data_IF_688172986864
#
_entry.id   IF_688172986864
#
_cell.length_a   1.000
_cell.length_b   1.000
_cell.length_c   1.000
_cell.angle_alpha   90.00
_cell.angle_beta   90.00
_cell.angle_gamma   90.00
#
_symmetry.space_group_name_H-M   'P 1'
#
loop_
_entity.id
_entity.type
_entity.pdbx_description
1 polymer ?
#
# COMPACT_ATOMS: atom_id res chain seq x y z
N UNK A 1 18.67 -96.31 -2.78
CA UNK A 1 19.45 -95.13 -2.44
C UNK A 1 20.44 -94.19 -3.48
N UNK A 2 20.28 -93.49 -4.39
CA UNK A 2 20.80 -91.98 -5.32
C UNK A 2 19.67 -91.96 -5.81
N UNK A 3 19.65 -90.73 -5.90
CA UNK A 3 18.96 -89.71 -6.97
C UNK A 3 17.76 -90.22 -8.37
N UNK A 4 16.50 -89.33 -8.19
CA UNK A 4 16.78 -88.84 -9.73
C UNK A 4 15.26 -87.70 -9.10
N UNK A 5 15.89 -86.52 -10.13
CA UNK A 5 14.97 -85.43 -10.81
C UNK A 5 13.55 -86.06 -11.50
N UNK A 6 12.36 -84.77 -11.28
CA UNK A 6 11.08 -85.03 -12.55
C UNK A 6 10.64 -83.94 -11.91
N UNK A 7 10.57 -82.68 -12.09
CA UNK A 7 9.82 -81.49 -13.04
C UNK A 7 7.97 -81.64 -12.85
N UNK A 8 7.81 -80.68 -12.62
CA UNK A 8 6.53 -80.33 -12.74
C UNK A 8 6.41 -78.58 -13.31
N UNK A 9 5.79 -78.23 -14.24
CA UNK A 9 5.81 -76.90 -14.55
C UNK A 9 4.80 -76.50 -14.15
N UNK A 10 4.86 -75.50 -13.84
CA UNK A 10 3.39 -74.68 -12.61
C UNK A 10 3.48 -73.37 -14.02
N UNK A 11 2.03 -72.75 -15.00
CA UNK A 11 1.90 -72.42 -15.80
C UNK A 11 1.23 -70.99 -14.55
N UNK A 12 1.95 -70.11 -14.43
CA UNK A 12 1.37 -68.71 -14.08
C UNK A 12 0.43 -68.00 -15.12
N UNK A 13 -0.78 -67.98 -14.53
CA UNK A 13 -1.76 -67.09 -15.62
C UNK A 13 -1.75 -65.39 -15.02
N UNK A 14 -1.02 -64.58 -16.14
CA UNK A 14 -0.84 -63.38 -15.93
C UNK A 14 -2.11 -62.61 -16.32
N UNK A 15 -2.56 -62.11 -14.79
CA UNK A 15 -3.85 -61.23 -14.72
C UNK A 15 -3.82 -60.19 -15.18
N UNK A 16 -3.93 -59.38 -15.87
CA UNK A 16 -3.89 -58.45 -16.59
C UNK A 16 -4.47 -57.09 -15.80
N UNK A 17 -3.30 -56.12 -15.39
CA UNK A 17 -4.70 -54.64 -14.53
C UNK A 17 -5.06 -54.23 -15.60
N UNK A 18 -7.01 -54.36 -15.39
CA UNK A 18 -7.81 -53.39 -16.06
C UNK A 18 -7.46 -51.73 -15.68
N UNK A 19 -7.56 -51.23 -17.22
CA UNK A 19 -7.16 -49.47 -16.93
C UNK A 19 -8.04 -49.09 -16.70
N UNK A 20 -8.25 -48.11 -15.19
CA UNK A 20 -8.44 -47.37 -14.45
C UNK A 20 -9.21 -46.25 -15.87
N UNK A 21 -10.35 -45.93 -15.96
CA UNK A 21 -10.80 -45.12 -16.82
C UNK A 21 -10.64 -43.68 -16.18
N UNK A 22 -9.72 -43.00 -16.44
CA UNK A 22 -9.43 -41.50 -16.58
C UNK A 22 -10.50 -40.59 -17.12
N UNK A 23 -11.19 -40.31 -16.53
CA UNK A 23 -12.02 -39.16 -17.35
C UNK A 23 -11.47 -38.04 -17.46
N UNK A 24 -10.90 -37.85 -18.76
CA UNK A 24 -10.11 -36.62 -18.95
C UNK A 24 -11.26 -35.58 -19.00
N UNK A 25 -11.16 -34.77 -17.60
CA UNK A 25 -11.43 -33.53 -17.31
C UNK A 25 -11.39 -32.46 -18.77
N UNK A 26 -12.46 -32.63 -19.41
CA UNK A 26 -12.05 -31.29 -20.33
C UNK A 26 -11.92 -30.27 -19.76
N UNK A 27 -10.65 -29.76 -19.35
CA UNK A 27 -10.24 -28.32 -19.15
C UNK A 27 -11.05 -27.42 -20.74
N UNK A 28 -11.94 -26.93 -20.09
CA UNK A 28 -12.10 -25.90 -21.26
C UNK A 28 -11.60 -24.86 -21.06
N UNK A 29 -10.39 -24.72 -22.02
CA UNK A 29 -9.52 -23.78 -23.20
C UNK A 29 -10.80 -23.06 -23.35
N UNK A 30 -11.42 -22.04 -22.59
CA UNK A 30 -11.89 -20.64 -23.36
C UNK A 30 -10.55 -20.41 -24.50
N UNK A 31 -11.16 -20.02 -25.53
CA UNK A 31 -10.16 -19.84 -26.58
C UNK A 31 -9.45 -18.21 -25.72
N UNK A 32 -8.29 -17.75 -26.07
CA UNK A 32 -7.66 -16.56 -26.10
C UNK A 32 -8.42 -16.02 -26.56
N UNK A 33 -8.90 -15.06 -26.54
CA UNK A 33 -9.81 -14.01 -27.46
C UNK A 33 -8.61 -13.90 -28.14
N UNK A 34 -8.21 -13.49 -29.50
CA UNK A 34 -7.14 -12.35 -29.84
C UNK A 34 -7.11 -10.93 -29.53
N UNK A 35 -5.74 -10.81 -29.27
CA UNK A 35 -5.18 -9.64 -28.77
C UNK A 35 -6.02 -8.79 -30.18
N UNK A 36 -7.23 -8.17 -30.14
CA UNK A 36 -7.15 -7.32 -31.93
C UNK A 36 -8.17 -6.09 -30.91
N UNK A 37 -8.07 -4.33 -30.84
CA UNK A 37 -8.40 -3.78 -30.23
C UNK A 37 -7.90 -3.76 -28.70
N UNK A 38 -6.59 -3.27 -28.26
CA UNK A 38 -6.47 -2.32 -27.31
C UNK A 38 -7.22 -1.35 -27.66
N UNK A 39 -8.18 -0.88 -27.83
CA UNK A 39 -8.63 0.64 -27.53
C UNK A 39 -8.15 1.02 -26.39
N UNK A 40 -7.19 2.17 -26.69
CA UNK A 40 -6.71 2.98 -25.81
C UNK A 40 -7.70 3.91 -25.06
N UNK A 41 -8.73 3.19 -24.24
CA UNK A 41 -9.20 4.17 -23.14
C UNK A 41 -8.60 5.14 -22.57
N UNK A 42 -7.56 5.31 -23.10
CA UNK A 42 -7.25 6.71 -23.02
C UNK A 42 -7.81 7.83 -23.89
N UNK A 43 -8.17 8.85 -23.26
CA UNK A 43 -9.17 10.06 -23.47
C UNK A 43 -7.80 11.46 -23.87
N UNK A 44 -7.60 11.67 -25.60
CA UNK A 44 -6.91 12.80 -25.36
C UNK A 44 -7.09 14.33 -25.16
N UNK A 45 -5.72 14.62 -24.40
CA UNK A 45 -6.72 16.53 -23.55
C UNK A 45 -5.42 17.12 -23.13
N UNK A 46 -5.75 18.22 -22.61
CA UNK A 46 -4.87 19.32 -22.82
C UNK A 46 -3.42 19.22 -22.51
N UNK A 47 -2.19 19.76 -23.12
CA UNK A 47 -0.98 19.30 -23.67
C UNK A 47 -0.36 18.45 -23.58
N UNK A 48 -1.46 17.49 -23.96
CA UNK A 48 -0.86 15.87 -24.62
C UNK A 48 0.38 16.21 -26.14
N UNK A 49 1.20 15.93 -26.33
CA UNK A 49 1.93 15.72 -27.61
C UNK A 49 1.06 14.57 -28.32
N UNK A 50 0.66 14.51 -29.51
CA UNK A 50 0.72 13.50 -30.44
C UNK A 50 1.54 13.56 -31.72
N UNK A 51 1.50 12.43 -32.15
CA UNK A 51 2.59 12.15 -33.59
C UNK A 51 1.50 11.65 -34.62
N UNK A 52 1.29 12.12 -35.29
CA UNK A 52 0.15 12.07 -36.88
C UNK A 52 0.90 11.22 -37.67
N UNK A 53 0.75 10.25 -38.19
CA UNK A 53 1.78 9.77 -39.59
C UNK A 53 0.55 9.37 -40.76
N UNK A 54 0.49 9.85 -41.98
CA UNK A 54 -0.01 9.54 -42.67
C UNK A 54 0.74 8.79 -43.96
N UNK A 55 -0.02 7.46 -43.44
CA UNK A 55 0.49 6.21 -44.68
C UNK A 55 1.00 6.45 -46.38
N UNK A 56 1.94 6.76 -46.54
CA UNK A 56 2.50 6.80 -48.01
C UNK A 56 2.89 8.71 -48.25
N UNK A 57 2.49 9.20 -47.21
CA UNK A 57 3.03 10.94 -47.35
C UNK A 57 3.49 11.67 -46.02
N UNK A 58 4.83 11.22 -45.70
CA UNK A 58 5.97 11.52 -44.83
C UNK A 58 5.51 13.27 -44.86
N UNK A 59 5.35 13.92 -46.23
CA UNK A 59 5.27 15.05 -46.06
C UNK A 59 4.43 16.10 -45.33
N UNK A 60 3.32 15.18 -44.86
CA UNK A 60 2.20 15.07 -44.35
C UNK A 60 1.78 14.65 -42.59
N UNK A 61 3.20 14.50 -42.27
CA UNK A 61 3.28 13.65 -40.90
C UNK A 61 4.06 14.90 -39.45
N UNK A 62 2.95 14.65 -38.33
CA UNK A 62 3.11 16.04 -37.68
C UNK A 62 3.20 15.39 -36.04
N UNK A 63 3.80 16.42 -35.78
CA UNK A 63 3.83 16.28 -34.36
C UNK A 63 2.89 17.74 -33.49
N UNK A 64 1.73 17.62 -32.97
CA UNK A 64 0.79 18.13 -32.61
C UNK A 64 0.78 18.28 -31.37
N UNK A 65 0.40 19.24 -30.59
CA UNK A 65 0.28 19.26 -29.26
C UNK A 65 -0.97 20.11 -28.91
N UNK A 66 -1.98 19.43 -28.32
CA UNK A 66 -3.17 19.97 -27.70
C UNK A 66 -3.04 21.04 -26.84
N UNK A 67 -3.36 21.89 -27.51
CA UNK A 67 -3.89 23.09 -26.65
C UNK A 67 -4.68 23.15 -25.25
N UNK A 68 -4.68 24.23 -24.40
CA UNK A 68 -5.12 24.14 -23.17
C UNK A 68 -6.97 24.43 -23.09
N UNK A 69 -7.24 24.82 -24.46
CA UNK A 69 -8.59 24.89 -25.08
C UNK A 69 -8.73 23.25 -25.69
N UNK A 70 -7.94 22.34 -25.44
CA UNK A 70 -8.25 21.34 -25.96
C UNK A 70 -8.20 20.95 -27.71
N UNK A 71 -7.56 21.80 -28.56
CA UNK A 71 -7.68 21.60 -29.66
C UNK A 71 -6.21 21.66 -30.02
N UNK A 72 -6.11 20.59 -31.50
CA UNK A 72 -4.58 20.65 -31.75
C UNK A 72 -4.92 21.63 -33.45
N UNK A 73 -3.87 22.21 -34.03
CA UNK A 73 -3.54 23.04 -35.50
C UNK A 73 -2.96 21.73 -36.20
N UNK A 74 -3.76 21.61 -37.08
CA UNK A 74 -2.86 20.69 -37.88
C UNK A 74 -2.90 21.48 -39.48
N UNK A 75 -1.60 21.75 -40.00
CA UNK A 75 -1.72 22.21 -41.11
C UNK A 75 -2.29 21.58 -42.40
N UNK A 76 -2.86 22.70 -43.52
CA UNK A 76 -3.75 22.15 -44.63
C UNK A 76 -5.33 21.62 -43.87
N UNK A 77 -5.30 21.28 -42.99
CA UNK A 77 -6.83 20.68 -42.14
C UNK A 77 -7.27 22.05 -41.02
N UNK A 78 -6.16 22.93 -40.69
CA UNK A 78 -6.55 23.51 -39.66
C UNK A 78 -6.70 23.27 -38.13
N UNK A 79 -7.88 24.24 -37.00
CA UNK A 79 -8.41 24.16 -35.93
C UNK A 79 -9.19 22.25 -35.84
N UNK A 80 -8.52 21.80 -34.67
CA UNK A 80 -9.75 20.68 -34.80
C UNK A 80 -9.48 20.55 -33.00
N UNK A 81 -11.07 20.52 -32.45
CA UNK A 81 -11.16 20.26 -30.91
C UNK A 81 -11.14 18.74 -31.02
N UNK A 82 -10.17 18.04 -29.98
CA UNK A 82 -9.74 16.60 -29.48
C UNK A 82 -9.78 16.44 -28.21
N UNK A 83 -10.25 17.13 -27.80
CA UNK A 83 -10.34 17.09 -26.02
C UNK A 83 -11.54 15.43 -25.90
N UNK A 84 -11.62 14.53 -24.74
CA UNK A 84 -12.10 13.62 -24.72
C UNK A 84 -12.33 12.60 -26.07
N UNK A 85 -11.70 12.89 -27.14
CA UNK A 85 -11.65 12.01 -28.33
C UNK A 85 -10.39 11.12 -28.06
N UNK A 86 -10.74 9.78 -28.40
CA UNK A 86 -9.72 8.57 -28.13
C UNK A 86 -8.42 8.94 -29.08
N UNK A 87 -7.25 8.27 -29.46
CA UNK A 87 -6.57 8.12 -30.37
C UNK A 87 -7.14 7.86 -31.70
N UNK A 88 -8.16 6.67 -32.07
CA UNK A 88 -8.51 6.06 -33.01
C UNK A 88 -9.80 7.43 -33.40
N UNK A 89 -10.86 7.96 -33.02
CA UNK A 89 -11.63 8.26 -33.25
C UNK A 89 -11.08 9.63 -33.73
N UNK A 90 -9.47 10.54 -32.93
CA UNK A 90 -8.80 11.24 -34.01
C UNK A 90 -8.32 10.89 -35.16
N UNK A 91 -7.85 9.34 -35.29
CA UNK A 91 -7.91 8.98 -36.74
C UNK A 91 -8.40 8.88 -37.86
N UNK A 92 -10.18 9.09 -37.15
CA UNK A 92 -10.92 8.53 -38.57
C UNK A 92 -11.44 10.18 -38.43
N UNK A 93 -11.20 11.22 -37.59
CA UNK A 93 -11.47 12.25 -38.01
C UNK A 93 -10.40 12.95 -38.66
N UNK A 94 -9.13 13.21 -38.67
CA UNK A 94 -8.31 13.55 -39.66
C UNK A 94 -8.55 12.71 -40.62
N UNK A 95 -8.29 11.57 -41.11
CA UNK A 95 -8.67 10.84 -42.22
C UNK A 95 -9.64 11.67 -43.19
N UNK A 96 -11.09 11.86 -42.46
CA UNK A 96 -12.16 12.38 -42.93
C UNK A 96 -11.67 14.16 -43.46
N UNK A 97 -11.14 14.94 -42.84
CA UNK A 97 -10.72 16.31 -42.88
C UNK A 97 -9.39 16.13 -44.65
N UNK A 98 -8.76 15.14 -44.46
CA UNK A 98 -7.76 14.74 -45.36
C UNK A 98 -8.28 14.25 -46.92
N UNK A 99 -9.95 13.53 -46.87
CA UNK A 99 -10.34 13.08 -47.65
C UNK A 99 -11.54 14.46 -48.13
N UNK A 100 -12.07 14.81 -47.71
CA UNK A 100 -13.17 15.82 -47.87
C UNK A 100 -12.09 17.24 -48.32
N UNK A 101 -11.02 17.53 -48.31
CA UNK A 101 -10.05 18.89 -49.03
C UNK A 101 -9.42 18.62 -50.22
N UNK A 102 -9.68 16.94 -50.71
CA UNK A 102 -8.93 16.04 -51.92
C UNK A 102 -7.49 16.58 -52.06
N UNK A 103 -6.81 16.44 -50.15
CA UNK A 103 -5.54 16.41 -50.07
C UNK A 103 -4.77 14.72 -50.51
N UNK A 104 -5.42 13.57 -50.26
CA UNK A 104 -4.90 12.31 -50.20
C UNK A 104 -6.26 11.59 -50.48
N UNK A 105 -5.70 10.50 -51.67
CA UNK A 105 -7.01 9.65 -51.89
C UNK A 105 -6.80 8.25 -51.02
N UNK A 106 -7.77 8.38 -50.13
CA UNK A 106 -8.36 7.12 -49.28
C UNK A 106 -7.30 7.21 -48.14
N UNK A 107 -7.03 8.17 -47.39
CA UNK A 107 -5.74 8.55 -46.27
C UNK A 107 -6.12 7.73 -45.13
N UNK A 108 -4.73 6.86 -45.11
CA UNK A 108 -4.54 5.97 -43.79
C UNK A 108 -3.84 6.52 -42.90
N UNK A 109 -4.44 6.85 -41.53
CA UNK A 109 -3.79 8.01 -40.84
C UNK A 109 -3.49 6.74 -39.41
N UNK A 110 -2.48 7.07 -38.65
CA UNK A 110 -2.16 6.52 -37.42
C UNK A 110 -2.08 8.05 -36.43
N UNK A 111 -2.04 7.99 -35.10
CA UNK A 111 -2.25 8.55 -34.57
C UNK A 111 -1.67 7.89 -33.18
N UNK A 112 -0.46 8.30 -32.61
CA UNK A 112 0.09 7.91 -31.20
C UNK A 112 0.41 9.22 -30.41
N UNK A 113 -0.19 8.98 -28.90
CA UNK A 113 0.99 9.79 -28.38
C UNK A 113 1.97 9.84 -27.37
N UNK A 114 2.83 11.05 -27.47
CA UNK A 114 4.70 10.72 -27.52
C UNK A 114 4.19 11.15 -26.23
N UNK A 115 3.68 12.35 -26.18
CA UNK A 115 3.35 12.38 -24.41
C UNK A 115 2.13 12.68 -23.49
N UNK A 116 1.93 11.77 -22.56
CA UNK A 116 0.96 12.06 -21.75
C UNK A 116 0.77 13.22 -20.38
N UNK A 117 -0.04 14.32 -21.02
CA UNK A 117 0.41 15.52 -19.48
C UNK A 117 -0.43 15.69 -19.17
N UNK A 118 -2.00 15.43 -20.16
CA UNK A 118 -3.60 15.89 -19.61
C UNK A 118 -3.82 15.26 -18.04
N UNK A 119 -3.56 14.11 -17.93
CA UNK A 119 -4.42 13.03 -16.58
C UNK A 119 -3.66 13.19 -15.77
N UNK A 120 -3.17 13.61 -14.83
CA UNK A 120 -2.40 13.40 -13.60
C UNK A 120 -3.10 12.93 -12.47
N UNK A 121 -2.39 11.96 -11.99
CA UNK A 121 -3.25 11.63 -10.52
C UNK A 121 -1.57 11.55 -9.34
N UNK A 122 -2.26 11.51 -8.24
CA UNK A 122 -1.34 12.33 -7.20
C UNK A 122 -1.58 11.10 -5.81
N UNK A 123 -0.09 10.36 -5.63
CA UNK A 123 -0.37 9.31 -4.69
C UNK A 123 0.81 9.89 -3.54
N UNK A 124 -0.13 10.14 -2.75
CA UNK A 124 0.25 10.81 -1.05
C UNK A 124 0.32 9.34 -0.36
N UNK A 125 1.37 9.78 0.48
CA UNK A 125 1.38 9.22 1.98
C UNK A 125 2.45 8.37 2.22
N UNK A 126 2.04 6.85 2.75
CA UNK A 126 2.76 5.58 3.26
C UNK A 126 2.52 4.58 1.83
N UNK A 127 3.13 5.04 0.45
CA UNK A 127 4.05 4.09 -0.19
C UNK A 127 5.57 4.74 -0.30
N UNK A 128 5.80 3.59 -1.76
CA UNK A 128 7.53 3.93 -1.68
C UNK A 128 7.71 5.19 -1.93
N UNK A 129 7.14 5.47 -3.03
CA UNK A 129 7.41 6.90 -3.94
C UNK A 129 6.11 8.16 -4.10
N UNK A 130 5.78 8.51 -3.11
CA UNK A 130 4.75 9.82 -3.27
C UNK A 130 5.05 10.71 -3.94
N UNK A 131 4.21 10.74 -4.97
CA UNK A 131 4.71 11.87 -6.20
C UNK A 131 2.81 12.11 -7.02
N UNK A 132 3.31 13.15 -8.43
CA UNK A 132 2.51 13.11 -9.22
C UNK A 132 2.80 11.88 -10.48
N UNK A 133 1.79 11.65 -10.76
CA UNK A 133 1.77 10.05 -11.91
C UNK A 133 1.08 10.89 -13.00
N UNK A 134 1.24 10.44 -14.46
CA UNK A 134 0.41 10.73 -15.70
C UNK A 134 -0.26 9.15 -15.72
N UNK A 135 -1.89 9.42 -15.92
CA UNK A 135 -2.31 8.08 -16.79
C UNK A 135 -2.23 8.72 -18.40
N UNK A 136 -1.57 7.04 -18.65
CA UNK A 136 -1.49 6.73 -20.36
C UNK A 136 -2.73 5.89 -20.98
N UNK A 137 -3.47 5.61 -19.84
CA UNK A 137 -4.72 4.46 -20.23
C UNK A 137 -5.24 4.14 -19.25
N UNK A 138 -6.72 4.20 -18.96
CA UNK A 138 -7.50 3.51 -17.94
C UNK A 138 -6.80 2.76 -16.87
N UNK A 139 -6.68 3.58 -15.61
CA UNK A 139 -5.53 3.38 -14.28
C UNK A 139 -7.06 3.10 -13.55
N UNK A 140 -6.27 1.79 -12.65
CA UNK A 140 -6.97 1.69 -11.16
C UNK A 140 -6.20 2.17 -9.97
N UNK A 141 -6.74 2.12 -8.35
CA UNK A 141 -6.28 2.68 -7.40
C UNK A 141 -4.55 1.51 -7.69
N UNK A 142 -5.23 -0.26 -7.49
CA UNK A 142 -3.49 -0.83 -7.91
C UNK A 142 -2.73 -0.59 -8.78
N UNK A 143 -3.34 -0.05 -10.21
CA UNK A 143 -2.38 0.81 -11.45
C UNK A 143 -1.32 1.95 -10.59
N UNK A 144 -2.23 2.70 -9.70
CA UNK A 144 -1.02 3.99 -8.87
C UNK A 144 -0.49 3.87 -8.02
N UNK A 145 -0.70 2.44 -7.39
CA UNK A 145 0.04 1.73 -6.17
C UNK A 145 1.52 1.61 -6.51
N UNK A 146 0.94 0.50 -7.45
CA UNK A 146 2.37 0.09 -8.35
C UNK A 146 3.12 0.98 -8.92
N UNK A 147 2.59 1.84 -9.76
CA UNK A 147 3.57 2.87 -10.41
C UNK A 147 4.29 3.83 -9.39
N UNK A 148 3.86 3.63 -7.98
CA UNK A 148 3.83 4.61 -6.82
C UNK A 148 5.39 3.77 -5.68
N UNK A 149 5.41 2.36 -6.39
CA UNK A 149 6.46 1.32 -6.00
C UNK A 149 5.52 0.90 -5.18
N UNK A 150 4.56 0.36 -4.94
CA UNK A 150 3.94 -0.15 -3.70
C UNK A 150 3.48 0.50 -2.49
N UNK A 151 2.52 -0.16 -1.42
CA UNK A 151 2.16 0.37 -0.21
C UNK A 151 3.53 0.12 0.81
N UNK A 152 3.81 1.26 1.28
CA UNK A 152 5.20 0.72 2.62
C UNK A 152 4.46 -0.26 3.74
N UNK A 153 5.32 -1.19 3.44
CA UNK A 153 4.87 -2.58 4.30
C UNK A 153 4.40 -2.00 6.05
N UNK A 154 5.53 -1.09 6.49
CA UNK A 154 5.57 -0.91 7.96
C UNK A 154 4.83 0.28 8.11
N UNK A 155 4.28 1.26 7.38
CA UNK A 155 3.80 2.62 7.48
C UNK A 155 2.27 2.51 6.80
N UNK A 156 2.14 1.56 5.89
CA UNK A 156 0.61 1.63 5.59
C UNK A 156 -0.45 1.46 6.48
N UNK A 157 -1.27 2.14 6.47
CA UNK A 157 -2.39 1.81 7.21
C UNK A 157 -3.62 0.91 6.55
N UNK A 158 -4.66 -0.09 6.59
CA UNK A 158 -5.48 -0.80 6.39
C UNK A 158 -6.76 -0.33 5.18
N UNK A 159 -6.58 0.89 4.89
CA UNK A 159 -7.65 1.01 3.73
C UNK A 159 -6.97 2.14 3.20
N UNK A 160 -6.77 3.03 1.83
CA UNK A 160 -6.38 3.75 0.93
C UNK A 160 -7.89 4.51 0.76
N UNK A 161 -7.74 5.64 0.24
CA UNK A 161 -8.70 6.70 0.19
C UNK A 161 -8.99 7.20 -1.18
N UNK A 162 -9.12 7.54 -1.80
CA UNK A 162 -9.55 8.14 -3.09
C UNK A 162 -10.42 9.19 -3.08
N UNK A 163 -9.88 10.50 -3.74
CA UNK A 163 -10.28 11.63 -3.59
C UNK A 163 -10.67 12.02 -4.94
N UNK A 164 -11.86 12.42 -5.74
CA UNK A 164 -12.05 12.50 -7.23
C UNK A 164 -11.21 14.29 -7.14
N UNK A 165 -10.31 14.61 -7.20
CA UNK A 165 -10.02 15.98 -7.36
C UNK A 165 -10.62 16.35 -9.15
N UNK A 166 -10.87 17.17 -9.06
CA UNK A 166 -10.68 18.65 -10.54
C UNK A 166 -10.17 19.37 -10.57
N UNK A 167 -8.93 18.37 -10.85
CA UNK A 167 -7.32 18.53 -11.47
C UNK A 167 -6.65 19.67 -11.00
N UNK A 168 -6.94 19.84 -9.23
CA UNK A 168 -6.03 20.81 -8.23
C UNK A 168 -5.29 19.83 -7.54
N UNK A 169 -3.96 19.99 -7.32
CA UNK A 169 -3.43 19.80 -5.92
C UNK A 169 -4.15 20.49 -4.64
N UNK A 170 -4.36 20.13 -4.16
CA UNK A 170 -5.23 20.54 -2.57
C UNK A 170 -4.66 20.15 -1.59
N UNK A 171 -4.57 21.09 -0.25
CA UNK A 171 -4.34 21.13 0.97
C UNK A 171 -4.52 19.43 1.30
N UNK A 172 -4.04 18.21 1.38
CA UNK A 172 -4.55 16.96 1.72
C UNK A 172 -4.92 16.68 2.96
N UNK A 173 -4.32 17.88 4.25
CA UNK A 173 -4.98 17.96 5.35
C UNK A 173 -6.12 18.79 5.63
N UNK A 174 -6.47 19.71 4.81
CA UNK A 174 -7.47 20.82 4.84
C UNK A 174 -8.83 20.19 4.97
N UNK A 175 -9.39 19.29 5.90
CA UNK A 175 -10.49 18.41 6.25
C UNK A 175 -11.82 19.44 5.85
N UNK A 176 -11.99 20.57 5.41
CA UNK A 176 -12.56 21.71 5.46
C UNK A 176 -13.43 21.87 3.52
N UNK A 177 -12.06 21.65 3.30
CA UNK A 177 -12.15 21.67 1.87
C UNK A 177 -12.46 20.88 1.12
N UNK A 178 -12.82 19.40 1.73
CA UNK A 178 -13.26 18.12 1.35
C UNK A 178 -14.70 17.75 2.19
N UNK A 179 -14.81 18.65 2.51
CA UNK A 179 -15.73 18.17 3.12
C UNK A 179 -17.14 17.85 2.57
N UNK A 180 -17.67 18.42 1.02
CA UNK A 180 -18.30 18.15 0.11
C UNK A 180 -18.30 16.80 -0.61
N UNK A 181 -16.93 16.69 -1.25
CA UNK A 181 -16.64 15.45 -1.92
C UNK A 181 -16.53 14.15 -1.17
N UNK A 182 -17.23 13.11 -2.34
CA UNK A 182 -16.83 11.78 -1.70
C UNK A 182 -15.84 11.07 -1.79
N UNK A 183 -15.79 10.66 -0.69
CA UNK A 183 -14.11 10.23 -0.41
C UNK A 183 -14.63 8.61 -0.56
N UNK A 184 -13.79 7.88 -1.58
CA UNK A 184 -14.03 6.59 -2.22
C UNK A 184 -13.15 5.85 -1.02
N UNK A 185 -13.25 4.70 -0.10
CA UNK A 185 -12.89 3.90 1.21
C UNK A 185 -12.33 2.57 0.49
N UNK A 186 -10.82 2.44 0.18
CA UNK A 186 -10.49 0.90 -0.46
C UNK A 186 -9.77 0.34 0.54
N UNK A 187 -10.51 -0.53 1.19
CA UNK A 187 -10.17 -1.37 2.01
C UNK A 187 -8.91 -2.41 1.29
N UNK A 188 -7.51 -2.25 2.14
CA UNK A 188 -6.30 -3.09 1.54
C UNK A 188 -6.01 -4.21 1.58
N UNK A 189 -6.66 -4.87 2.85
CA UNK A 189 -7.06 -6.27 2.88
C UNK A 189 -7.79 -7.68 1.64
N UNK A 190 -9.15 -6.48 1.81
CA UNK A 190 -9.77 -7.04 0.79
C UNK A 190 -9.98 -7.14 -0.68
N UNK A 191 -9.02 -6.14 -0.98
CA UNK A 191 -8.18 -5.80 -2.07
C UNK A 191 -7.18 -6.55 -2.44
N UNK A 192 -6.05 -7.01 -1.91
CA UNK A 192 -4.47 -7.19 -2.12
C UNK A 192 -4.69 -8.85 -1.51
N UNK A 193 -5.31 -9.59 -0.24
CA UNK A 193 -5.47 -10.50 0.11
C UNK A 193 -6.40 -11.37 -0.10
N UNK A 194 -7.52 -11.00 -0.17
CA UNK A 194 -8.98 -11.39 -0.46
C UNK A 194 -9.51 -11.43 -2.13
N UNK A 195 -8.33 -10.80 -2.91
CA UNK A 195 -8.55 -10.52 -4.24
C UNK A 195 -9.97 -9.94 -4.73
N UNK A 196 -10.53 -9.06 -3.77
CA UNK A 196 -11.97 -8.32 -4.15
C UNK A 196 -11.70 -7.19 -4.99
N UNK A 197 -12.01 -7.54 -6.13
CA UNK A 197 -11.83 -6.57 -7.30
C UNK A 197 -13.10 -5.48 -7.31
N UNK A 198 -14.02 -5.69 -6.56
CA UNK A 198 -14.74 -4.50 -6.11
C UNK A 198 -14.33 -3.25 -5.51
N UNK A 199 -13.13 -3.70 -5.09
CA UNK A 199 -12.22 -2.81 -3.98
C UNK A 199 -11.64 -1.92 -5.38
N UNK A 200 -10.89 -2.17 -6.47
CA UNK A 200 -10.43 -1.50 -7.43
C UNK A 200 -10.85 -0.61 -7.95
N UNK A 201 -10.90 1.08 -7.28
CA UNK A 201 -11.18 2.10 -7.76
C UNK A 201 -10.99 2.44 -9.63
N UNK A 202 -11.72 2.34 -10.56
CA UNK A 202 -10.98 2.89 -11.60
C UNK A 202 -10.74 4.48 -10.98
N UNK A 203 -9.69 5.34 -11.58
CA UNK A 203 -9.35 6.58 -11.36
C UNK A 203 -9.62 7.58 -12.28
N UNK A 204 -9.26 8.57 -12.22
CA UNK A 204 -9.54 9.60 -13.33
C UNK A 204 -8.62 10.68 -12.91
N UNK A 205 -8.77 11.32 -14.13
CA UNK A 205 -7.50 12.75 -13.92
C UNK A 205 -7.80 13.44 -13.24
N UNK A 206 -7.08 14.13 -11.96
CA UNK A 206 -6.90 15.21 -10.89
C UNK A 206 -7.23 14.12 -9.84
N UNK A 207 -7.45 12.99 -9.54
CA UNK A 207 -7.88 11.94 -8.11
C UNK A 207 -6.67 12.11 -7.56
N UNK A 208 -6.92 12.42 -6.16
CA UNK A 208 -5.79 11.85 -5.18
C UNK A 208 -6.02 10.47 -4.29
N UNK A 209 -5.03 9.71 -4.37
CA UNK A 209 -4.86 8.50 -4.42
C UNK A 209 -3.86 8.37 -2.56
N UNK A 210 -4.72 8.46 -1.46
CA UNK A 210 -3.46 8.65 -0.23
C UNK A 210 -3.81 7.46 0.00
N UNK A 211 -2.76 7.10 0.65
CA UNK A 211 -2.64 5.92 1.78
C UNK A 211 -2.17 6.07 3.11
N UNK A 212 -3.46 6.28 4.14
CA UNK A 212 -2.82 6.71 5.33
C UNK A 212 -1.70 5.90 6.56
N UNK A 213 -0.88 6.77 6.92
CA UNK A 213 0.04 6.23 7.46
C UNK A 213 -0.91 4.92 9.17
N UNK A 214 -0.77 4.04 8.86
CA UNK A 214 -0.77 2.65 10.82
C UNK A 214 -1.22 3.77 11.29
N UNK A 215 -1.67 4.11 12.61
CA UNK A 215 -1.74 4.75 13.47
C UNK A 215 -1.25 3.57 14.42
N UNK A 216 0.01 3.86 15.05
CA UNK A 216 0.11 2.55 16.03
C UNK A 216 0.36 3.37 17.42
N UNK A 217 -0.42 2.54 18.15
CA UNK A 217 -0.69 3.07 19.49
C UNK A 217 0.16 1.89 20.16
N UNK A 218 0.86 2.34 21.85
CA UNK A 218 1.90 2.05 22.23
C UNK A 218 1.20 1.73 23.55
N UNK A 219 2.37 0.91 23.94
CA UNK A 219 2.06 0.72 25.56
C UNK A 219 3.57 0.13 26.52
N UNK A 220 3.92 0.69 27.47
CA UNK A 220 5.20 0.94 28.13
C UNK A 220 4.87 -0.34 29.28
N UNK A 221 6.24 -1.42 29.28
CA UNK A 221 6.59 -2.17 30.50
C UNK A 221 7.84 -1.77 31.16
N UNK A 222 8.01 -1.52 32.03
CA UNK A 222 9.00 -0.46 33.16
C UNK A 222 9.05 -1.60 34.32
N UNK A 223 10.28 -1.46 34.77
CA UNK A 223 10.83 -2.14 36.01
C UNK A 223 11.30 -3.44 35.74
N UNK A 224 11.52 -4.44 37.09
CA UNK A 224 12.04 -5.35 36.95
C UNK A 224 11.26 -6.80 36.16
N UNK A 225 11.34 -6.53 34.70
CA UNK A 225 11.43 -6.85 33.61
C UNK A 225 12.46 -7.44 32.57
N UNK A 226 12.73 -8.76 32.02
CA UNK A 226 13.83 -8.64 31.18
C UNK A 226 13.89 -7.96 30.14
N UNK A 227 12.72 -7.13 29.57
CA UNK A 227 13.12 -6.32 28.47
C UNK A 227 12.34 -5.38 28.74
N UNK A 228 13.03 -3.85 29.50
CA UNK A 228 11.82 -3.24 30.00
C UNK A 228 11.90 -2.23 28.28
N UNK A 229 10.63 -1.52 28.19
CA UNK A 229 10.21 -0.65 26.87
C UNK A 229 9.14 -0.25 25.96
N UNK A 230 8.72 0.19 25.39
CA UNK A 230 7.72 0.71 24.38
C UNK A 230 7.63 -0.55 23.63
N UNK A 231 6.19 -0.98 23.68
CA UNK A 231 5.73 -1.79 22.76
C UNK A 231 4.34 -1.66 22.50
N UNK A 232 4.65 -1.69 20.52
CA UNK A 232 3.35 -1.47 19.67
C UNK A 232 2.49 -2.56 20.11
N UNK A 233 1.56 -1.74 20.56
CA UNK A 233 -0.20 -2.12 20.45
C UNK A 233 -0.88 -3.06 19.19
N UNK A 234 -0.32 -4.08 18.67
CA UNK A 234 -1.15 -4.62 17.73
C UNK A 234 -2.38 -4.88 17.99
N UNK A 235 -3.18 -4.14 17.51
CA UNK A 235 -4.45 -4.33 17.60
C UNK A 235 -5.31 -5.04 16.12
N UNK A 236 -4.63 -6.33 15.72
CA UNK A 236 -4.40 -6.92 14.36
C UNK A 236 -5.80 -8.00 15.26
N UNK A 237 -6.49 -8.06 14.97
CA UNK A 237 -8.35 -9.31 14.75
C UNK A 237 -8.51 -10.24 15.92
N UNK A 238 -7.49 -10.00 17.06
CA UNK A 238 -7.42 -11.29 18.36
C UNK A 238 -7.70 -10.42 19.40
N UNK A 239 -8.30 -9.58 19.53
CA UNK A 239 -8.95 -8.88 20.38
C UNK A 239 -8.10 -8.49 21.80
N UNK A 240 -8.56 -7.34 22.43
CA UNK A 240 -7.85 -7.42 23.66
C UNK A 240 -6.55 -7.77 24.03
N UNK A 241 -5.33 -6.81 24.30
CA UNK A 241 -4.40 -6.94 24.92
C UNK A 241 -4.17 -6.74 26.15
N UNK A 242 -3.55 -7.94 26.68
CA UNK A 242 -4.01 -8.52 28.42
C UNK A 242 -2.50 -7.95 28.91
N UNK A 243 -2.89 -7.59 30.27
CA UNK A 243 -1.31 -7.30 30.97
C UNK A 243 -0.55 -8.60 31.12
N UNK A 244 -0.77 -9.94 31.11
CA UNK A 244 -0.09 -10.75 31.13
C UNK A 244 0.69 -11.23 29.78
N UNK A 245 0.64 -11.13 29.02
CA UNK A 245 0.97 -10.71 27.28
C UNK A 245 1.56 -9.69 27.39
N UNK A 246 1.33 -8.52 27.56
CA UNK A 246 2.36 -7.34 27.53
C UNK A 246 3.76 -8.00 28.45
N UNK A 247 3.38 -8.23 29.61
CA UNK A 247 4.43 -8.76 30.20
C UNK A 247 5.22 -10.16 29.87
N UNK A 248 4.68 -11.12 28.99
CA UNK A 248 5.61 -11.74 28.29
C UNK A 248 6.25 -11.29 27.01
N UNK A 249 6.13 -9.95 26.42
CA UNK A 249 6.29 -9.13 25.32
C UNK A 249 7.84 -8.61 25.87
N UNK A 250 7.69 -8.54 27.13
CA UNK A 250 9.04 -7.93 27.67
C UNK A 250 9.72 -8.77 27.88
N UNK A 251 9.88 -10.10 27.72
CA UNK A 251 10.67 -11.05 27.91
C UNK A 251 10.09 -11.81 29.17
N UNK A 252 9.12 -11.28 29.88
CA UNK A 252 8.46 -12.07 31.43
C UNK A 252 9.43 -11.49 32.59
N UNK A 253 8.88 -11.97 33.63
CA UNK A 253 9.29 -10.98 34.76
C UNK A 253 10.75 -11.64 35.24
N UNK A 254 11.57 -10.41 35.60
CA UNK A 254 12.74 -9.94 35.92
C UNK A 254 13.37 -11.22 37.56
N UNK A 255 14.61 -11.86 37.67
CA UNK A 255 15.04 -12.49 38.39
C UNK A 255 14.15 -12.21 39.86
N UNK A 256 14.31 -10.55 39.87
CA UNK A 256 13.74 -10.17 41.51
C UNK A 256 12.87 -9.49 41.11
N UNK A 257 11.90 -9.94 40.31
CA UNK A 257 10.72 -9.08 40.00
C UNK A 257 9.47 -9.29 41.28
N UNK A 258 8.79 -8.60 42.04
CA UNK A 258 7.67 -8.54 42.40
C UNK A 258 6.61 -8.54 42.04
N UNK A 259 6.14 -10.13 41.44
CA UNK A 259 4.52 -10.03 40.64
C UNK A 259 3.39 -10.13 41.11
N UNK A 260 3.62 -9.42 42.78
CA UNK A 260 1.84 -9.43 43.55
C UNK A 260 1.75 -7.79 43.62
N UNK A 261 2.65 -7.51 42.89
CA UNK A 261 2.83 -5.85 43.54
C UNK A 261 3.07 -4.65 42.45
N UNK A 262 2.51 -5.51 41.30
CA UNK A 262 2.91 -4.50 40.09
C UNK A 262 1.65 -4.07 39.69
N UNK A 263 1.65 -2.79 39.15
CA UNK A 263 0.77 -1.59 39.03
C UNK A 263 0.40 -1.26 37.19
N UNK A 264 -0.34 -1.09 36.82
CA UNK A 264 -0.94 -0.56 35.69
C UNK A 264 -1.35 0.69 35.57
N UNK A 265 -0.61 1.31 35.28
CA UNK A 265 -1.05 3.17 35.41
C UNK A 265 -1.01 3.59 33.96
N UNK A 266 -2.80 3.72 33.72
CA UNK A 266 -3.76 4.62 32.87
C UNK A 266 -4.02 6.06 33.35
N UNK A 267 -3.84 7.03 31.96
CA UNK A 267 -3.76 7.89 31.93
C UNK A 267 -5.46 8.18 31.48
N UNK A 268 -6.20 9.01 31.94
CA UNK A 268 -7.46 9.18 31.55
C UNK A 268 -7.71 10.62 31.36
N UNK A 269 -8.91 11.32 30.93
CA UNK A 269 -9.21 12.57 30.76
C UNK A 269 -10.02 13.25 32.83
N UNK A 270 -10.03 12.05 33.20
CA UNK A 270 -10.65 12.44 34.76
C UNK A 270 -9.45 12.31 35.58
N UNK A 271 -7.76 11.44 35.10
CA UNK A 271 -6.45 12.09 35.83
C UNK A 271 -6.09 10.46 35.88
N UNK A 272 -4.90 10.44 36.25
CA UNK A 272 -4.09 9.37 36.37
C UNK A 272 -5.22 7.95 37.12
N UNK A 273 -5.04 6.86 36.55
CA UNK A 273 -5.95 5.80 37.35
C UNK A 273 -4.67 4.37 37.79
N UNK A 274 -4.58 4.17 38.66
CA UNK A 274 -3.62 3.01 39.14
C UNK A 274 -4.63 1.83 39.59
N UNK A 275 -4.16 0.85 38.88
CA UNK A 275 -4.95 -0.75 38.32
C UNK A 275 -3.66 -1.98 39.05
N UNK A 276 -4.24 -1.78 40.28
CA UNK A 276 -3.19 -3.63 41.30
C UNK A 276 -3.07 -4.36 40.26
N UNK A 277 -2.39 -4.86 39.86
CA UNK A 277 -1.73 -6.20 39.06
C UNK A 277 -1.34 -7.39 39.65
N UNK A 278 -2.00 -8.28 40.59
CA UNK A 278 -1.30 -9.51 41.34
C UNK A 278 -1.07 -10.34 39.54
N UNK A 279 0.08 -10.38 39.38
CA UNK A 279 0.18 -11.53 38.21
C UNK A 279 0.36 -12.82 38.77
N UNK A 280 0.78 -12.89 39.61
CA UNK A 280 1.00 -14.52 40.62
C UNK A 280 -0.45 -14.80 40.60
N UNK A 281 -1.27 -14.20 41.13
CA UNK A 281 -3.11 -14.27 41.06
C UNK A 281 -3.70 -14.64 39.57
N UNK A 282 -3.21 -14.14 38.96
CA UNK A 282 -4.01 -13.72 37.63
C UNK A 282 -3.32 -15.23 36.47
N UNK A 283 -2.12 -15.03 36.81
CA UNK A 283 -1.36 -16.79 35.84
C UNK A 283 -1.82 -18.04 36.26
N UNK A 284 -2.33 -18.06 37.97
CA UNK A 284 -2.96 -19.18 38.47
C UNK A 284 -4.37 -18.96 38.37
N UNK A 285 -4.93 -18.25 37.68
CA UNK A 285 -6.41 -18.29 37.00
C UNK A 285 -7.05 -17.64 38.59
N UNK A 286 -6.34 -17.38 39.25
CA UNK A 286 -7.47 -16.81 40.00
C UNK A 286 -8.10 -15.69 40.78
N UNK A 287 -7.40 -14.74 39.51
CA UNK A 287 -7.45 -13.28 39.40
C UNK A 287 -8.01 -13.04 38.15
N UNK A 288 -9.23 -12.28 37.65
CA UNK A 288 -9.02 -11.82 36.48
C UNK A 288 -8.09 -11.17 35.15
N UNK A 289 -7.54 -11.60 33.82
CA UNK A 289 -6.86 -10.88 33.41
C UNK A 289 -6.87 -9.48 33.06
N UNK A 290 -6.42 -8.50 33.09
CA UNK A 290 -6.52 -6.98 33.01
C UNK A 290 -6.34 -6.50 31.13
N UNK A 291 -7.57 -6.31 31.09
CA UNK A 291 -8.00 -5.34 29.20
C UNK A 291 -6.49 -4.72 29.57
N UNK A 292 -5.30 -3.81 28.85
CA UNK A 292 -5.03 -2.91 28.13
C UNK A 292 -5.50 -2.18 27.45
N UNK A 293 -4.72 -0.84 27.48
CA UNK A 293 -5.15 0.50 26.70
C UNK A 293 -4.08 0.89 25.82
N UNK A 294 -4.59 1.89 24.80
CA UNK A 294 -3.13 2.66 24.41
C UNK A 294 -2.27 3.25 25.53
N UNK A 295 -1.21 3.73 25.91
CA UNK A 295 -0.74 4.54 26.31
C UNK A 295 -0.37 4.16 27.76
N UNK A 296 -0.93 2.86 28.04
CA UNK A 296 -1.01 2.45 29.18
C UNK A 296 0.75 1.60 29.64
N UNK A 297 0.98 1.81 30.92
CA UNK A 297 2.12 1.66 31.68
C UNK A 297 1.94 0.70 32.70
N UNK A 298 2.85 -0.66 32.31
CA UNK A 298 2.87 -1.78 33.47
C UNK A 298 4.33 -1.14 34.28
N UNK A 299 4.36 -1.07 35.50
CA UNK A 299 5.08 -0.96 36.47
C UNK A 299 5.50 -2.39 37.33
N UNK A 300 6.61 -2.81 36.87
CA UNK A 300 6.95 -4.63 38.17
C UNK A 300 8.40 -3.90 39.06
N UNK A 301 7.82 -3.91 39.82
CA UNK A 301 8.50 -3.32 41.20
C UNK A 301 9.66 -4.76 41.68
N UNK A 302 10.92 -4.13 42.11
CA UNK A 302 11.40 -5.54 42.38
C UNK A 302 11.22 -5.85 43.94
N UNK A 303 11.65 -7.22 44.32
CA UNK A 303 11.70 -8.00 45.56
C UNK A 303 11.99 -7.38 46.80
N UNK A 304 13.10 -6.56 46.50
CA UNK A 304 14.06 -5.85 47.63
C UNK A 304 13.22 -4.51 47.91
N UNK A 305 12.92 -3.70 46.88
CA UNK A 305 11.86 -1.99 47.08
C UNK A 305 11.09 -2.44 47.96
N UNK A 306 11.17 -2.21 49.07
CA UNK A 306 9.46 -1.64 50.14
C UNK A 306 9.10 -1.07 49.44
N UNK A 307 8.06 -1.53 48.97
CA UNK A 307 7.07 -0.57 47.93
C UNK A 307 6.69 1.11 48.67
N UNK A 308 7.82 1.41 47.76
CA UNK A 308 6.89 3.16 48.31
C UNK A 308 5.85 3.53 47.64
N UNK A 309 5.18 3.22 48.22
CA UNK A 309 3.65 3.36 47.74
C UNK A 309 2.99 4.97 47.57
N UNK A 310 3.92 5.95 47.86
CA UNK A 310 3.82 7.52 48.25
C UNK A 310 4.98 8.17 47.65
N UNK A 311 5.38 7.83 46.45
CA UNK A 311 6.89 8.92 46.57
C UNK A 311 7.77 8.79 45.45
N UNK A 312 7.29 7.62 44.48
CA UNK A 312 8.37 7.80 43.36
C UNK A 312 7.80 8.07 41.98
N UNK A 313 6.37 7.96 42.33
CA UNK A 313 5.75 8.26 40.88
C UNK A 313 5.87 10.16 40.93
N UNK A 314 6.26 10.81 41.37
CA UNK A 314 6.48 12.18 41.29
C UNK A 314 7.77 12.64 40.70
N UNK A 315 8.21 12.05 40.32
CA UNK A 315 9.23 12.07 39.08
C UNK A 315 9.23 11.28 37.79
N UNK A 316 8.10 11.47 37.08
CA UNK A 316 7.80 12.04 35.68
C UNK A 316 7.65 13.48 35.81
N UNK A 317 8.76 14.07 35.76
CA UNK A 317 8.16 14.95 34.69
C UNK A 317 7.78 15.28 33.48
N UNK A 318 6.89 16.08 33.70
CA UNK A 318 6.07 16.72 31.99
C UNK A 318 7.30 16.98 30.62
N UNK A 319 8.54 16.05 30.97
CA UNK A 319 9.38 16.12 29.97
C UNK A 319 9.39 14.92 29.04
N UNK A 320 8.86 14.27 28.77
CA UNK A 320 8.14 13.06 27.45
C UNK A 320 8.28 13.72 26.71
N UNK A 321 8.54 15.39 26.24
CA UNK A 321 8.69 15.75 24.58
C UNK A 321 9.63 16.06 24.28
N UNK A 322 10.90 15.81 25.28
CA UNK A 322 12.07 15.82 24.68
C UNK A 322 13.14 15.58 25.40
N UNK A 323 13.76 14.13 25.24
CA UNK A 323 14.79 13.80 24.33
C UNK A 323 15.37 13.02 23.46
N UNK A 324 15.68 13.95 22.44
CA UNK A 324 16.39 13.21 21.14
C UNK A 324 17.01 12.13 21.08
N UNK A 325 16.61 11.46 19.69
CA UNK A 325 17.44 10.68 18.80
C UNK A 325 18.43 10.08 18.91
N UNK A 326 18.90 8.71 18.32
CA UNK A 326 20.03 9.01 17.78
C UNK A 326 21.34 8.34 17.61
N UNK A 327 22.00 6.99 18.21
CA UNK A 327 23.10 6.79 17.27
C UNK A 327 23.49 5.46 17.03
N UNK A 328 23.71 5.30 15.74
CA UNK A 328 24.28 4.39 15.17
C UNK A 328 24.34 3.86 13.61
N UNK A 329 24.80 4.95 12.87
CA UNK A 329 25.31 4.55 11.40
C UNK A 329 25.63 6.20 10.72
N UNK A 330 26.74 6.20 10.47
CA UNK A 330 27.49 6.76 9.08
C UNK A 330 29.01 7.00 9.51
N UNK A 331 29.91 6.16 9.58
CA UNK A 331 31.01 6.70 9.40
C UNK A 331 31.48 7.18 8.31
N UNK A 332 32.35 8.59 8.22
CA UNK A 332 32.05 9.14 7.33
C UNK A 332 32.89 10.24 7.23
N UNK A 333 34.33 10.54 6.50
CA UNK A 333 35.46 11.12 6.97
C UNK A 333 35.27 12.41 7.05
N UNK A 334 35.96 13.69 8.05
CA UNK A 334 35.71 14.73 7.84
C UNK A 334 36.86 15.55 7.76
N UNK A 335 37.83 15.55 6.54
CA UNK A 335 38.59 16.68 6.25
C UNK A 335 38.57 18.24 6.86
N UNK A 336 39.21 18.69 7.42
CA UNK A 336 40.03 19.48 8.16
C UNK A 336 39.52 20.65 7.30
N UNK A 337 39.02 21.59 6.98
CA UNK A 337 39.42 22.89 6.35
C UNK A 337 39.95 24.32 7.28
N UNK A 338 40.71 24.84 7.40
CA UNK A 338 40.96 25.75 8.60
C UNK A 338 40.59 27.08 8.03
N UNK A 339 39.75 27.78 8.90
CA UNK A 339 39.59 29.12 8.50
C UNK A 339 40.20 29.59 8.91
N UNK A 340 41.28 30.68 8.36
CA UNK A 340 41.95 31.81 8.87
C UNK A 340 41.64 32.86 9.64
N UNK A 341 42.19 33.60 10.22
CA UNK A 341 41.49 34.85 11.29
C UNK A 341 42.95 35.94 11.21
N UNK A 342 43.27 36.87 10.82
CA UNK A 342 43.77 38.32 11.64
C UNK A 342 43.61 39.07 10.03
N UNK A 343 43.47 40.38 10.45
CA UNK A 343 43.57 41.50 10.47
C UNK A 343 43.39 42.07 8.83
#
# INVERSE_FOLDING_TARGET
MTNNICAWMLTAAFLAPSPALFAAEKESTRPFVAANQITSDYEIGPNDKLKVTVFGVDELDLDLKVSASGSIVAPHIGRLYVSGMSPAELEERIAQELASRALVKDPQVTVSVEEYNSQPIYVLGAVAQPGQFMMSRSMSVVDAITMAGGLDAERAGAYILVRRGKGKLRDPNDEKEYADEPVYRVDVKRLLEQGDVSQDIALQGGDVVQVPARKVHMFYVIGEVSQPGAFEFKEDQEGTMLATRALGWAGGAGKTADLSDAVLIRNTDGGRQEIALDFKRILKGKDPDTTMQADDIIFVPGSTTKTITQGLLTVLPSTLSGIVIWNSALGGSTNQVQTSGRR
#
